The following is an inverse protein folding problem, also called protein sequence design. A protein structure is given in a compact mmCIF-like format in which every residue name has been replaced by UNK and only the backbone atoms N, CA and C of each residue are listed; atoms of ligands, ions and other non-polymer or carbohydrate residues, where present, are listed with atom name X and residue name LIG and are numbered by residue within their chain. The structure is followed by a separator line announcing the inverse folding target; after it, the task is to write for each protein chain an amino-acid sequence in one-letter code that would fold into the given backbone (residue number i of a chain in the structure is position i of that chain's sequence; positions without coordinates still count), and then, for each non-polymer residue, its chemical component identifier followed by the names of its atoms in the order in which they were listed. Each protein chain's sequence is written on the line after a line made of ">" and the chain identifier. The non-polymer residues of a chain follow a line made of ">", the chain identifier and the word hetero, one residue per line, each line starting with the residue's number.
data_IF_003676948653
#
_entry.id   IF_003676948653
#
_cell.length_a   1.000
_cell.length_b   1.000
_cell.length_c   1.000
_cell.angle_alpha   90.00
_cell.angle_beta   90.00
_cell.angle_gamma   90.00
#
_symmetry.space_group_name_H-M   'P 1'
#
loop_
_entity.id
_entity.type
_entity.pdbx_description
1 polymer ?
#
# COMPACT_ATOMS: atom_id res chain seq x y z
N UNK A 1 -10.17 -2.63 -15.47
CA UNK A 1 -9.30 -2.72 -14.31
C UNK A 1 -8.77 -0.83 -14.47
N UNK A 2 -9.02 -0.51 -13.72
CA UNK A 2 -8.79 0.91 -13.30
C UNK A 2 -6.80 1.01 -13.21
N UNK A 3 -6.46 2.29 -13.52
CA UNK A 3 -5.08 2.58 -13.04
C UNK A 3 -5.16 3.43 -11.61
N UNK A 4 -4.63 2.81 -10.52
CA UNK A 4 -4.36 3.38 -9.66
C UNK A 4 -4.11 4.80 -9.37
N UNK A 5 -4.59 5.21 -8.96
CA UNK A 5 -5.07 6.95 -8.72
C UNK A 5 -3.66 6.77 -7.64
N UNK A 6 -3.02 8.48 -8.14
CA UNK A 6 -1.43 8.92 -7.20
C UNK A 6 -1.95 9.95 -6.26
N UNK A 7 -3.46 9.64 -5.40
CA UNK A 7 -3.92 10.58 -4.18
C UNK A 7 -5.23 9.26 -3.89
N UNK A 8 -4.69 9.60 -2.45
CA UNK A 8 -6.09 8.76 -1.51
C UNK A 8 -7.17 9.47 -1.51
N UNK A 9 -7.60 10.78 -2.73
CA UNK A 9 -9.19 11.53 -2.09
C UNK A 9 -9.82 10.88 -3.48
N UNK A 10 -8.94 10.43 -4.66
CA UNK A 10 -9.74 9.64 -5.73
C UNK A 10 -9.19 7.70 -5.32
N UNK A 11 -9.17 7.47 -4.57
CA UNK A 11 -9.39 6.31 -4.24
C UNK A 11 -10.74 5.72 -3.45
N UNK A 12 -11.18 4.69 -4.26
CA UNK A 12 -12.58 4.10 -4.14
C UNK A 12 -12.36 2.67 -3.36
N UNK A 13 -13.36 2.44 -2.53
CA UNK A 13 -13.00 1.22 -1.07
C UNK A 13 -13.45 0.23 -2.27
N UNK A 14 -12.96 -0.94 -2.30
CA UNK A 14 -13.72 -2.14 -2.57
C UNK A 14 -13.29 -1.95 -4.41
N UNK A 15 -12.46 -1.44 -5.05
CA UNK A 15 -12.41 -1.06 -6.45
C UNK A 15 -11.12 -1.67 -6.19
N UNK A 16 -10.90 -2.55 -7.26
CA UNK A 16 -9.11 -3.38 -7.89
C UNK A 16 -9.12 -2.03 -8.52
N UNK A 17 -8.03 -1.90 -8.81
CA UNK A 17 -6.71 -0.98 -9.43
C UNK A 17 -5.74 -2.01 -9.91
N UNK A 18 -4.62 -1.46 -11.51
CA UNK A 18 -3.71 -2.22 -11.40
C UNK A 18 -2.99 -1.15 -11.52
N UNK A 19 -1.49 -1.48 -10.58
CA UNK A 19 -0.21 -0.35 -10.68
C UNK A 19 0.43 -0.69 -11.85
N UNK A 20 1.37 0.60 -11.67
CA UNK A 20 2.57 0.60 -12.61
C UNK A 20 3.57 -0.83 -13.03
N UNK A 21 3.86 -1.72 -11.94
CA UNK A 21 4.35 -3.22 -11.98
C UNK A 21 3.89 -3.89 -12.09
N UNK A 22 2.02 -4.02 -12.84
CA UNK A 22 1.35 -4.93 -13.59
C UNK A 22 0.65 -5.94 -12.19
N UNK A 23 0.76 -4.81 -10.75
CA UNK A 23 0.65 -5.87 -9.54
C UNK A 23 -1.04 -4.96 -9.47
N UNK A 24 -1.89 -6.15 -9.10
CA UNK A 24 -3.36 -5.55 -8.63
C UNK A 24 -3.69 -5.23 -7.07
N UNK A 25 -4.35 -4.09 -6.85
CA UNK A 25 -4.57 -4.21 -5.56
C UNK A 25 -6.14 -3.35 -5.60
N UNK A 26 -6.34 -3.73 -3.89
CA UNK A 26 -7.70 -2.94 -3.48
C UNK A 26 -7.56 -2.63 -2.04
N UNK A 27 -8.50 -1.60 -1.86
CA UNK A 27 -8.32 -1.18 -0.33
C UNK A 27 -9.60 -0.99 0.39
N UNK A 28 -9.54 -1.17 1.75
CA UNK A 28 -11.17 -1.05 2.32
C UNK A 28 -11.02 0.50 2.82
N UNK A 29 -12.34 0.98 2.86
CA UNK A 29 -12.59 1.74 3.65
C UNK A 29 -11.63 2.40 4.56
N UNK A 30 -11.21 1.41 5.35
CA UNK A 30 -10.45 2.05 6.74
C UNK A 30 -9.08 2.39 5.91
N UNK A 31 -8.65 1.79 5.15
CA UNK A 31 -6.94 1.74 4.85
C UNK A 31 -7.30 3.03 4.18
N UNK A 32 -8.30 3.87 3.30
CA UNK A 32 -8.63 5.12 2.49
C UNK A 32 -8.47 6.09 3.25
N UNK A 33 -9.23 5.70 4.60
CA UNK A 33 -9.04 6.98 5.67
C UNK A 33 -7.66 7.25 6.27
N UNK A 34 -7.07 6.12 6.32
CA UNK A 34 -5.25 5.69 7.19
C UNK A 34 -4.72 6.57 6.19
N UNK A 35 -4.53 6.26 5.06
CA UNK A 35 -3.99 6.82 3.72
C UNK A 35 -4.19 8.35 4.01
N UNK A 36 -5.44 8.93 4.01
CA UNK A 36 -6.01 10.46 4.41
C UNK A 36 -5.48 10.83 4.92
N UNK A 37 -5.57 10.13 6.28
CA UNK A 37 -4.87 10.73 7.55
C UNK A 37 -3.20 10.93 7.76
N UNK A 38 -2.36 9.88 7.47
CA UNK A 38 -1.41 9.47 8.03
C UNK A 38 -0.18 9.75 6.16
N UNK A 39 -0.77 9.58 5.36
CA UNK A 39 0.11 9.62 4.29
C UNK A 39 0.00 10.37 3.01
N UNK A 40 -0.05 11.95 3.81
CA UNK A 40 0.23 13.46 3.23
C UNK A 40 0.91 13.74 2.12
N UNK A 41 1.76 12.68 1.72
CA UNK A 41 3.05 12.76 0.47
C UNK A 41 2.66 11.82 -0.47
N UNK A 42 1.45 10.54 -0.23
CA UNK A 42 1.31 9.84 -0.81
C UNK A 42 2.34 8.60 -1.43
N UNK A 43 3.37 8.73 -0.45
CA UNK A 43 4.20 8.00 -0.31
C UNK A 43 4.37 6.57 -0.39
N UNK A 44 3.13 5.88 0.67
CA UNK A 44 2.49 4.36 0.96
C UNK A 44 1.61 4.33 -1.03
N UNK A 45 1.78 5.05 -1.62
CA UNK A 45 0.75 5.00 -3.19
C UNK A 45 2.26 4.50 -4.09
N UNK A 46 2.99 5.44 -4.20
CA UNK A 46 4.41 5.33 -3.98
C UNK A 46 5.11 4.02 -4.37
N UNK A 47 4.80 3.36 -3.18
CA UNK A 47 5.27 2.35 -2.76
C UNK A 47 4.95 0.91 -3.46
N UNK A 48 2.92 1.10 -3.28
CA UNK A 48 2.38 0.32 -4.09
C UNK A 48 2.52 0.50 -5.65
N UNK A 49 2.77 1.20 -6.32
CA UNK A 49 3.10 1.55 -7.25
C UNK A 49 4.54 0.92 -7.98
N UNK A 50 5.24 1.03 -7.23
CA UNK A 50 6.70 0.45 -7.57
C UNK A 50 6.54 -0.83 -7.11
N UNK A 51 5.36 -1.93 -6.39
CA UNK A 51 5.54 -3.23 -6.22
C UNK A 51 6.90 -3.64 -5.12
N UNK A 52 6.63 -4.61 -5.43
CA UNK A 52 7.88 -6.04 -4.65
C UNK A 52 9.26 -5.03 -5.21
N UNK A 53 10.15 -4.99 -4.22
CA UNK A 53 11.41 -4.61 -3.89
C UNK A 53 12.21 -5.35 -2.94
N UNK A 54 13.87 -5.25 -3.39
CA UNK A 54 14.49 -6.21 -2.58
C UNK A 54 14.51 -5.15 -0.98
N UNK A 55 14.92 -5.91 0.23
CA UNK A 55 14.68 -5.50 1.43
C UNK A 55 15.37 -4.48 1.12
N UNK A 56 17.00 -4.20 0.75
CA UNK A 56 17.68 -2.66 0.72
C UNK A 56 16.98 -1.55 0.04
N UNK A 57 15.94 -2.21 -1.02
CA UNK A 57 15.08 -0.78 -1.49
C UNK A 57 14.82 0.21 -0.94
N UNK A 58 14.66 1.43 -1.45
CA UNK A 58 14.29 2.75 -0.70
C UNK A 58 12.83 3.10 -0.22
N UNK A 59 11.80 2.64 -1.43
CA UNK A 59 10.31 2.90 -1.38
C UNK A 59 9.60 1.77 -2.50
N UNK A 60 8.74 0.47 -2.17
CA UNK A 60 8.38 0.06 -2.74
C UNK A 60 7.96 -1.15 -1.59
N UNK A 61 7.25 -2.45 -2.02
CA UNK A 61 6.73 -3.15 -0.83
C UNK A 61 7.63 -4.06 -0.81
N UNK A 62 7.63 -5.12 0.58
CA UNK A 62 8.91 -5.66 1.24
C UNK A 62 7.39 -6.81 2.09
N UNK A 63 8.03 -7.86 2.02
CA UNK A 63 7.45 -8.45 3.03
C UNK A 63 7.27 -8.15 4.39
N UNK A 64 5.87 -8.56 5.25
CA UNK A 64 5.31 -8.40 6.20
C UNK A 64 5.91 -8.90 7.18
N UNK A 65 6.26 -8.50 8.59
CA UNK A 65 6.46 -9.56 9.57
C UNK A 65 4.68 -9.49 10.20
N UNK A 66 4.03 -9.36 10.28
CA UNK A 66 2.79 -9.40 10.28
C UNK A 66 1.94 -10.64 10.34
N UNK A 67 1.37 -11.25 11.55
CA UNK A 67 0.48 -12.69 10.63
C UNK A 67 -0.41 -12.25 9.93
N UNK A 68 -0.75 -12.92 9.10
CA UNK A 68 -1.88 -13.33 8.04
C UNK A 68 -1.59 -12.18 7.15
N UNK A 69 -0.59 -11.41 6.98
CA UNK A 69 0.03 -10.76 6.10
C UNK A 69 1.20 -11.09 5.22
N UNK A 70 1.08 -10.41 3.26
CA UNK A 70 2.04 -11.17 2.91
C UNK A 70 3.38 -9.57 2.69
N UNK A 71 2.82 -8.53 2.40
CA UNK A 71 3.60 -7.41 2.42
C UNK A 71 3.04 -6.24 2.99
N UNK A 72 4.17 -5.21 3.31
CA UNK A 72 4.28 -4.02 3.96
C UNK A 72 4.70 -2.99 2.62
N UNK A 73 4.05 -1.75 2.95
CA UNK A 73 4.97 -0.44 2.17
C UNK A 73 6.06 -0.20 3.40
N UNK A 74 7.63 -0.21 2.79
CA UNK A 74 8.57 0.41 2.99
C UNK A 74 8.79 1.52 2.42
N UNK A 75 8.87 2.29 3.21
CA UNK A 75 8.81 3.85 2.50
C UNK A 75 9.92 4.56 3.96
N UNK A 76 11.19 5.28 3.26
CA UNK A 76 12.25 5.72 4.01
C UNK A 76 11.93 7.52 4.31
N UNK A 77 12.11 8.28 5.16
CA UNK A 77 12.46 9.78 5.05
C UNK A 77 11.21 9.93 5.89
N UNK A 78 11.16 11.82 6.08
CA UNK A 78 9.84 12.28 6.87
C UNK A 78 8.19 11.58 5.98
N UNK A 79 7.85 10.90 7.20
CA UNK A 79 6.26 9.96 6.00
C UNK A 79 6.37 8.82 6.43
N UNK A 80 7.35 8.53 6.69
CA UNK A 80 7.89 6.79 6.70
C UNK A 80 7.74 6.43 7.78
N UNK A 81 7.09 6.54 8.80
CA UNK A 81 6.91 6.72 9.95
C UNK A 81 5.74 5.13 10.42
N UNK A 82 4.95 5.12 9.56
CA UNK A 82 3.85 4.11 9.03
C UNK A 82 4.53 2.49 8.30
N UNK A 83 4.31 1.65 8.61
CA UNK A 83 4.01 0.25 7.68
C UNK A 83 2.36 0.02 7.44
N UNK A 84 2.13 0.16 6.46
CA UNK A 84 0.60 -0.25 5.78
C UNK A 84 1.01 -1.91 5.12
N UNK A 85 0.32 -2.50 5.84
CA UNK A 85 0.19 -4.30 5.91
C UNK A 85 -0.95 -4.49 4.27
N UNK A 86 -0.84 -5.27 3.65
CA UNK A 86 -1.53 -5.64 2.30
C UNK A 86 -1.42 -7.66 2.68
N UNK A 87 -2.14 -8.22 1.68
CA UNK A 87 -3.01 -9.66 1.96
C UNK A 87 -3.14 -10.33 0.65
N UNK A 88 -2.55 -10.95 0.45
CA UNK A 88 -2.70 -11.87 -1.25
C UNK A 88 -4.73 -12.69 -1.04
N UNK A 89 -5.22 -11.99 -1.61
CA UNK A 89 -6.93 -12.79 -1.75
C UNK A 89 -6.90 -12.95 -3.65
N UNK A 90 -7.07 -14.24 -3.72
CA UNK A 90 -7.12 -14.48 -5.27
C UNK A 90 -6.50 -13.76 -5.97
N UNK A 91 -4.84 -13.52 -5.51
CA UNK A 91 -4.40 -13.29 -6.37
C UNK A 91 -4.07 -11.30 -6.61
N UNK A 92 -4.98 -10.59 -5.16
CA UNK A 92 -5.61 -9.09 -5.18
C UNK A 92 -4.84 -8.77 -4.09
N UNK A 93 -3.78 -7.73 -3.94
CA UNK A 93 -3.05 -7.42 -3.10
C UNK A 93 -3.98 -6.63 -1.77
N UNK A 94 -4.74 -6.76 -1.40
CA UNK A 94 -5.63 -6.55 -0.14
C UNK A 94 -5.37 -5.17 0.92
N UNK A 95 -5.07 -4.45 0.98
CA UNK A 95 -4.44 -3.32 2.07
C UNK A 95 -6.48 -3.20 2.91
N UNK A 96 -6.42 -4.12 4.26
CA UNK A 96 -7.90 -4.04 5.13
C UNK A 96 -7.31 -2.79 6.16
N UNK A 97 -6.66 -1.63 6.10
CA UNK A 97 -6.22 -0.92 7.21
C UNK A 97 -5.87 -1.49 8.82
N UNK A 98 -4.69 -1.89 8.06
CA UNK A 98 -3.54 -2.66 9.42
C UNK A 98 -2.66 -1.35 8.88
N UNK A 99 -2.02 -0.80 10.03
CA UNK A 99 -0.94 -0.08 10.43
C UNK A 99 -0.38 -0.02 11.51
N UNK A 100 1.14 -0.48 11.31
CA UNK A 100 2.33 -0.32 12.15
C UNK A 100 3.10 1.05 12.50
N UNK A 101 3.53 1.16 14.00
CA UNK A 101 4.73 2.19 13.07
C UNK A 101 6.47 1.55 13.42
N UNK A 102 6.86 2.36 12.78
CA UNK A 102 8.24 1.69 12.70
C UNK A 102 9.26 2.11 13.99
#
# INVERSE_FOLDING_TARGET
>A
MESLPNNWADIQPDIIYQTLADMLVSFSKKQIRLGQRYDGTNKHLKAIQNGRVPPDGNIGLVSSEEEGYDLKSKVLGAGGDYRYHGKFIEGVLHFPGVKTSH
#
